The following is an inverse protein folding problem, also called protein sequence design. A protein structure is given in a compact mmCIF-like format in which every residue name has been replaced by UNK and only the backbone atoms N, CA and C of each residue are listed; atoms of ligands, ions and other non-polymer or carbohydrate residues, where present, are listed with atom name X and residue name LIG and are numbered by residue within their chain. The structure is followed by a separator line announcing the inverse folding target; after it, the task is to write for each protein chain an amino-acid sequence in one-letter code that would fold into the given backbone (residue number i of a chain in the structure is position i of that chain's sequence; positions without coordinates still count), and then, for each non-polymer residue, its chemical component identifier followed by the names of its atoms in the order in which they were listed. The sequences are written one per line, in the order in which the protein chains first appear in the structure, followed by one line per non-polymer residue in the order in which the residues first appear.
data_IF_496283637056
#
_entry.id   IF_496283637056
#
_cell.length_a   1.000
_cell.length_b   1.000
_cell.length_c   1.000
_cell.angle_alpha   90.00
_cell.angle_beta   90.00
_cell.angle_gamma   90.00
#
_symmetry.space_group_name_H-M   'P 1'
#
loop_
_entity.id
_entity.type
_entity.pdbx_description
1 polymer ?
#
# COMPACT_ATOMS: atom_id res chain seq x y z
N UNK A 1 7.17 -5.90 4.11
CA UNK A 1 6.83 -4.67 3.98
C UNK A 1 5.72 -4.19 2.65
N UNK A 2 5.65 -4.28 1.52
CA UNK A 2 4.79 -3.68 0.53
C UNK A 2 3.28 -4.30 0.99
N UNK A 3 3.30 -5.92 0.79
CA UNK A 3 2.09 -6.58 1.19
C UNK A 3 1.83 -6.19 2.31
N UNK A 4 2.12 -6.03 3.63
CA UNK A 4 1.52 -5.39 4.67
C UNK A 4 1.18 -4.20 4.36
N UNK A 5 1.52 -3.47 3.92
CA UNK A 5 1.33 -1.60 4.10
C UNK A 5 0.13 -1.99 3.55
N UNK A 6 -0.08 -2.30 2.03
CA UNK A 6 -0.85 -2.53 0.92
C UNK A 6 -2.34 -3.20 1.98
N UNK A 7 -2.37 -4.35 2.59
CA UNK A 7 -3.45 -5.02 3.76
C UNK A 7 -3.62 -3.99 4.78
N UNK A 8 -2.81 -3.16 5.28
CA UNK A 8 -3.32 -2.12 6.60
C UNK A 8 -3.97 -0.61 5.84
N UNK A 9 -3.55 -0.44 4.30
CA UNK A 9 -4.17 0.46 4.23
C UNK A 9 -5.74 0.03 3.83
N UNK A 10 -5.76 -1.19 3.30
CA UNK A 10 -7.09 -1.94 2.99
C UNK A 10 -8.13 -1.59 4.58
N UNK A 11 -7.08 -2.28 5.32
CA UNK A 11 -8.42 -2.26 6.41
C UNK A 11 -9.06 -0.45 7.11
N UNK A 12 -7.82 -0.14 6.81
CA UNK A 12 -7.92 1.09 7.72
C UNK A 12 -9.22 2.18 6.60
N UNK A 13 -9.61 2.20 5.22
CA UNK A 13 -9.95 2.19 4.05
C UNK A 13 -11.71 1.88 4.91
N UNK A 14 -11.61 0.24 5.33
CA UNK A 14 -12.91 -0.41 5.31
C UNK A 14 -13.71 0.46 6.70
N UNK A 15 -12.33 0.55 7.65
CA UNK A 15 -13.04 0.95 9.06
C UNK A 15 -13.33 2.50 8.73
N UNK A 16 -13.17 2.91 7.79
CA UNK A 16 -12.95 4.48 8.26
C UNK A 16 -14.45 5.06 6.85
N UNK A 17 -14.29 3.82 5.93
CA UNK A 17 -15.09 4.19 5.07
C UNK A 17 -15.08 5.00 3.80
N UNK A 18 -13.34 5.56 3.54
CA UNK A 18 -12.95 6.23 2.95
C UNK A 18 -12.13 5.67 1.53
N UNK A 19 -12.17 6.75 0.61
CA UNK A 19 -11.88 6.04 -0.87
C UNK A 19 -10.21 6.59 -0.82
N UNK A 20 -8.87 5.43 -0.78
CA UNK A 20 -7.97 5.89 -0.88
C UNK A 20 -7.36 5.82 -2.03
N UNK A 21 -6.37 6.09 -2.66
CA UNK A 21 -5.14 5.68 -3.50
C UNK A 21 -4.06 5.15 -3.41
N UNK A 22 -3.63 3.48 -3.04
CA UNK A 22 -2.29 3.43 -2.94
C UNK A 22 -1.06 3.48 -3.78
N UNK A 23 -0.33 3.79 -4.02
CA UNK A 23 0.99 3.94 -5.15
C UNK A 23 1.76 2.89 -4.49
N UNK A 24 1.99 2.08 -4.71
CA UNK A 24 3.31 0.94 -4.89
C UNK A 24 4.27 0.42 -5.66
N UNK A 25 5.60 0.97 -5.76
CA UNK A 25 6.72 0.91 -7.10
C UNK A 25 6.90 -0.90 -6.61
N UNK A 26 6.37 -2.18 -5.89
CA UNK A 26 6.67 -3.40 -5.73
C UNK A 26 6.08 -3.94 -6.80
N UNK A 27 6.37 -3.89 -8.18
CA UNK A 27 5.93 -4.73 -8.71
C UNK A 27 5.37 -6.08 -8.47
N UNK A 28 6.35 -6.98 -7.59
CA UNK A 28 5.99 -7.96 -7.56
C UNK A 28 4.80 -8.39 -6.26
N UNK A 29 4.96 -7.72 -5.84
CA UNK A 29 3.59 -7.75 -4.93
C UNK A 29 2.22 -7.49 -5.53
N UNK A 30 2.76 -6.32 -6.62
CA UNK A 30 0.93 -6.54 -6.87
C UNK A 30 0.80 -7.47 -8.05
N UNK A 31 1.94 -7.98 -8.65
CA UNK A 31 2.00 -8.57 -9.22
C UNK A 31 1.27 -10.41 -8.53
N UNK A 32 1.58 -10.40 -7.40
CA UNK A 32 1.24 -11.65 -6.56
C UNK A 32 -0.24 -11.43 -5.47
N UNK A 33 -0.58 -10.08 -6.15
CA UNK A 33 -2.25 -10.04 -5.67
C UNK A 33 -2.87 -9.91 -6.78
N UNK A 34 -2.21 -10.07 -8.01
CA UNK A 34 -3.15 -10.38 -9.41
C UNK A 34 -3.49 -12.10 -9.87
N UNK A 35 -2.32 -12.37 -9.09
CA UNK A 35 -1.60 -13.92 -9.29
C UNK A 35 -3.40 -15.05 -8.97
N UNK A 36 -4.10 -15.67 -9.75
CA UNK A 36 -5.06 -16.12 -9.68
C UNK A 36 -4.59 -17.29 -8.37
N UNK A 37 -3.13 -18.17 -8.63
CA UNK A 37 -2.35 -19.41 -8.09
C UNK A 37 -1.71 -18.53 -6.91
N UNK A 38 -2.54 -18.81 -5.66
CA UNK A 38 -1.36 -18.17 -4.67
C UNK A 38 -1.85 -18.91 -3.45
N UNK A 39 -0.10 -19.83 -2.67
CA UNK A 39 -0.08 -20.71 -1.86
C UNK A 39 0.23 -19.62 -0.16
N UNK A 40 0.31 -18.61 -0.65
CA UNK A 40 0.87 -17.83 1.19
C UNK A 40 -0.85 -17.68 1.32
N UNK A 41 -1.08 -17.89 2.90
CA UNK A 41 -2.36 -17.23 3.80
C UNK A 41 -2.48 -16.03 4.12
N UNK A 42 -0.69 -15.32 4.26
CA UNK A 42 -0.94 -14.04 4.37
C UNK A 42 -1.25 -13.27 3.13
N UNK A 43 -0.81 -13.91 1.48
CA UNK A 43 -1.40 -13.10 0.64
C UNK A 43 -3.03 -13.39 -0.04
N UNK A 44 -3.43 -14.22 0.52
CA UNK A 44 -4.76 -14.62 0.78
C UNK A 44 -5.70 -13.62 1.63
N UNK A 45 -5.42 -13.90 2.23
CA UNK A 45 -5.92 -12.28 3.11
C UNK A 45 -5.68 -10.86 3.00
N UNK A 46 -4.46 -10.92 2.36
CA UNK A 46 -4.91 -9.14 1.54
C UNK A 46 -5.49 -8.96 0.26
N UNK A 47 -5.45 -10.03 -0.21
CA UNK A 47 -6.84 -10.30 -1.53
C UNK A 47 -8.12 -10.03 -0.98
N UNK A 48 -8.14 -10.97 0.16
CA UNK A 48 -9.99 -10.69 0.80
C UNK A 48 -10.16 -9.71 1.29
N UNK A 49 -8.97 -8.79 2.25
CA UNK A 49 -9.13 -7.36 2.67
C UNK A 49 -9.55 -6.33 1.32
N UNK A 50 -8.86 -6.48 0.03
CA UNK A 50 -8.60 -5.81 -1.03
C UNK A 50 -9.89 -6.03 -1.19
N UNK A 51 -10.59 -7.02 -1.51
CA UNK A 51 -11.99 -7.50 -1.66
C UNK A 51 -13.15 -6.79 -1.49
N UNK A 52 -12.96 -6.97 -0.23
CA UNK A 52 -13.72 -6.19 0.73
C UNK A 52 -13.65 -4.50 0.66
N UNK A 53 -13.12 -4.56 0.39
CA UNK A 53 -12.33 -2.76 0.05
C UNK A 53 -12.67 -2.03 -1.43
N UNK A 54 -12.97 -3.00 -2.25
CA UNK A 54 -12.90 -3.41 -3.66
C UNK A 54 -13.27 -1.40 -4.37
N UNK A 55 -14.52 -0.82 -3.73
CA UNK A 55 -14.62 0.23 -3.88
C UNK A 55 -14.36 1.37 -2.98
N UNK A 56 -13.39 0.90 -2.14
CA UNK A 56 -12.37 2.27 -1.45
C UNK A 56 -10.84 2.20 -1.62
N UNK A 57 -10.45 1.23 -2.40
CA UNK A 57 -8.61 1.46 -2.40
C UNK A 57 -8.67 1.01 -4.06
N UNK A 58 -8.05 1.97 -4.34
CA UNK A 58 -7.28 2.11 -5.77
C UNK A 58 -5.76 1.38 -5.75
N UNK A 59 -5.50 0.36 -6.53
CA UNK A 59 -4.20 0.59 -6.51
C UNK A 59 -3.20 0.21 -7.50
N UNK A 60 -2.33 1.02 -8.02
CA UNK A 60 -1.43 1.97 -8.95
C UNK A 60 -0.24 1.41 -8.36
N UNK A 61 0.59 1.22 -9.25
CA UNK A 61 1.97 0.83 -9.78
C UNK A 61 2.63 2.18 -10.32
N UNK A 62 3.78 2.50 -9.58
CA UNK A 62 4.63 3.63 -9.61
C UNK A 62 5.86 3.03 -9.70
N UNK A 63 6.80 4.01 -10.95
CA UNK A 63 8.17 3.70 -11.47
C UNK A 63 8.98 3.84 -9.96
N UNK A 64 9.81 3.02 -9.14
CA UNK A 64 10.94 3.61 -8.16
C UNK A 64 11.71 4.12 -8.38
N UNK A 65 12.54 5.23 -8.07
CA UNK A 65 13.55 6.28 -8.19
C UNK A 65 12.88 6.89 -9.40
N UNK A 66 11.54 7.49 -9.79
CA UNK A 66 11.56 8.12 -11.30
C UNK A 66 11.12 9.75 -10.44
N UNK A 67 12.18 10.11 -9.47
CA UNK A 67 11.49 11.66 -9.21
C UNK A 67 10.17 11.62 -8.34
N UNK A 68 9.65 10.54 -7.57
CA UNK A 68 8.52 10.56 -7.26
C UNK A 68 8.38 11.08 -6.08
N UNK A 69 8.33 12.25 -5.51
CA UNK A 69 8.48 12.78 -3.72
C UNK A 69 7.76 11.70 -2.98
N UNK A 70 6.69 11.40 -3.47
CA UNK A 70 6.10 10.59 -2.38
C UNK A 70 6.47 9.39 -2.56
N UNK A 71 6.84 8.40 -3.00
CA UNK A 71 7.41 7.19 -3.12
C UNK A 71 8.64 7.42 -2.41
N UNK A 72 9.41 8.54 -2.48
CA UNK A 72 11.25 8.09 -1.89
C UNK A 72 10.95 8.75 -0.11
N UNK A 73 9.86 9.72 -0.11
CA UNK A 73 9.76 9.78 1.23
C UNK A 73 8.96 8.20 2.04
N UNK A 74 7.92 7.90 1.29
CA UNK A 74 7.46 6.44 1.78
C UNK A 74 8.49 5.42 2.14
N UNK A 75 10.03 5.19 1.13
CA UNK A 75 10.77 4.44 1.28
C UNK A 75 11.65 5.19 2.11
N UNK A 76 11.70 6.20 2.77
CA UNK A 76 12.52 7.01 3.77
C UNK A 76 11.95 6.44 4.78
N UNK A 77 10.61 6.69 5.23
CA UNK A 77 9.61 6.15 6.64
C UNK A 77 10.35 4.30 6.46
N UNK A 78 10.06 3.65 5.69
CA UNK A 78 9.98 2.80 5.84
C UNK A 78 11.27 2.10 5.85
N UNK A 79 12.66 2.62 5.37
CA UNK A 79 14.20 2.40 5.90
C UNK A 79 14.27 2.94 7.37
N UNK A 80 13.50 3.60 7.77
CA UNK A 80 13.86 4.13 9.86
C UNK A 80 13.04 3.06 10.24
N UNK A 81 11.74 2.78 9.53
CA UNK A 81 10.94 1.82 10.62
C UNK A 81 11.43 0.00 10.51
N UNK A 82 12.76 -0.01 9.15
CA UNK A 82 13.24 -1.63 9.49
C UNK A 82 14.41 -1.17 10.27
N UNK A 83 15.09 -0.19 10.57
CA UNK A 83 16.57 -0.13 11.53
C UNK A 83 16.13 0.36 13.33
N UNK A 84 15.16 0.97 13.20
CA UNK A 84 14.66 1.40 14.56
C UNK A 84 13.53 0.04 15.45
N UNK A 85 12.79 -0.86 14.55
CA UNK A 85 11.79 -1.54 14.89
C UNK A 85 10.73 -1.03 15.70
N UNK A 86 10.69 0.55 15.71
CA UNK A 86 9.83 1.34 16.50
C UNK A 86 8.55 1.52 15.13
N UNK A 87 7.11 1.44 16.30
CA UNK A 87 5.92 1.80 16.03
C UNK A 87 6.16 2.95 15.27
N UNK A 88 6.44 3.46 14.28
CA UNK A 88 6.20 4.76 13.51
C UNK A 88 4.54 5.53 13.39
N UNK A 89 3.82 6.16 13.88
CA UNK A 89 2.88 7.10 13.49
C UNK A 89 2.88 7.12 12.14
N UNK A 90 2.67 6.25 11.19
CA UNK A 90 2.97 7.13 9.80
C UNK A 90 1.40 7.84 9.32
N UNK A 91 1.68 9.09 9.13
CA UNK A 91 0.05 9.36 9.04
C UNK A 91 -0.78 9.06 7.25
N UNK A 92 -1.35 9.30 7.26
CA UNK A 92 -2.67 8.22 6.47
C UNK A 92 -1.68 9.38 4.80
N UNK A 93 -1.66 8.11 3.95
CA UNK A 93 -1.36 8.43 2.95
C UNK A 93 -1.39 9.70 1.65
N UNK A 94 -0.48 10.11 1.38
CA UNK A 94 -0.80 11.61 0.95
C UNK A 94 -0.91 11.44 -0.61
N UNK A 95 -2.66 11.87 -0.37
CA UNK A 95 -3.87 11.25 -1.86
C UNK A 95 -2.94 13.10 -2.72
N UNK A 96 -2.39 12.71 -3.75
CA UNK A 96 -1.92 13.51 -4.21
C UNK A 96 -3.19 14.32 -5.40
N UNK A 97 -3.91 15.42 -4.72
CA UNK A 97 -4.39 16.55 -5.04
C UNK A 97 -3.68 17.50 -5.95
N UNK A 98 -3.69 17.40 -6.91
CA UNK A 98 -2.79 17.96 -8.08
C UNK A 98 -4.33 18.99 -8.53
N UNK A 99 -4.66 19.80 -7.84
CA UNK A 99 -5.45 20.87 -8.31
C UNK A 99 -5.08 21.40 -9.37
N UNK A 100 -5.55 21.55 -10.69
CA UNK A 100 -5.54 22.35 -11.82
C UNK A 100 -5.75 23.86 -11.38
#
# INVERSE_FOLDING_TARGET
AELAAINFAAGWALERNVKIKVFSDSKSSIEAIRSPKVKSNFVLSVKDNLYNAKDLVSLVWVKAHAGNPGNELADHFAKIASSCGADMSIPAPYSYVKRV
#
